data_IF_052311768136
#
_entry.id   IF_052311768136
#
_cell.length_a   1.000
_cell.length_b   1.000
_cell.length_c   1.000
_cell.angle_alpha   90.00
_cell.angle_beta   90.00
_cell.angle_gamma   90.00
#
_symmetry.space_group_name_H-M   'P 1'
#
loop_
_entity.id
_entity.type
_entity.pdbx_description
1 polymer ?
#
# COMPACT_ATOMS: atom_id res chain seq x y z
N UNK A 1 -25.79 4.94 5.52
CA UNK A 1 -24.22 5.29 5.50
C UNK A 1 -24.13 5.37 3.87
N UNK A 2 -23.83 6.44 3.54
CA UNK A 2 -23.49 5.99 2.00
C UNK A 2 -21.49 5.66 1.71
N UNK A 3 -21.83 5.08 0.56
CA UNK A 3 -20.00 5.32 0.23
C UNK A 3 -19.80 6.48 -0.46
N UNK A 4 -18.48 7.24 0.45
CA UNK A 4 -18.13 8.22 0.30
C UNK A 4 -16.95 8.50 -1.13
N UNK A 5 -16.70 7.96 -1.63
CA UNK A 5 -15.73 7.87 -2.89
C UNK A 5 -16.31 6.73 -3.27
N UNK A 6 -16.64 6.67 -4.90
CA UNK A 6 -17.14 5.80 -6.10
C UNK A 6 -15.93 4.90 -6.89
N UNK A 7 -14.67 5.51 -6.59
CA UNK A 7 -13.39 5.39 -6.93
C UNK A 7 -12.82 6.55 -6.54
N UNK A 8 -11.17 5.66 -6.29
CA UNK A 8 -10.00 6.73 -5.84
C UNK A 8 -8.78 5.67 -6.36
N UNK A 9 -7.73 6.66 -7.01
CA UNK A 9 -6.65 6.29 -6.86
C UNK A 9 -5.90 6.50 -5.88
N UNK A 10 -5.33 5.32 -5.64
CA UNK A 10 -4.66 5.44 -3.99
C UNK A 10 -3.10 5.19 -4.60
N UNK A 11 -2.13 6.68 -3.92
CA UNK A 11 -0.73 6.62 -4.32
C UNK A 11 0.13 6.50 -2.88
N UNK A 12 1.11 4.91 -3.07
CA UNK A 12 1.78 4.32 -2.43
C UNK A 12 2.87 4.30 -3.09
N UNK A 13 3.67 5.01 -1.88
CA UNK A 13 5.25 5.26 -2.07
C UNK A 13 5.98 4.00 -2.03
N UNK A 14 7.52 4.27 -2.43
CA UNK A 14 7.83 2.76 -2.45
C UNK A 14 8.45 2.37 -1.26
N UNK A 15 8.64 3.70 0.13
CA UNK A 15 9.23 3.16 1.04
C UNK A 15 8.58 2.08 2.24
N UNK A 16 6.66 2.71 1.37
CA UNK A 16 5.46 1.70 2.00
C UNK A 16 5.71 0.28 1.88
N UNK A 17 6.17 -0.71 0.47
CA UNK A 17 6.25 -1.06 0.30
C UNK A 17 7.66 -1.59 0.67
N UNK A 18 9.10 -1.26 1.01
CA UNK A 18 10.37 -1.67 1.51
C UNK A 18 10.28 -2.06 2.59
N UNK A 19 8.95 -1.99 3.62
CA UNK A 19 8.84 -2.71 5.02
C UNK A 19 10.05 -2.46 5.78
N UNK A 20 10.26 -2.81 6.76
CA UNK A 20 11.36 -2.62 7.93
C UNK A 20 12.78 -3.40 6.59
N UNK A 21 13.08 -3.39 5.56
CA UNK A 21 13.90 -4.10 5.14
C UNK A 21 14.35 -2.37 4.49
N UNK A 22 13.78 -1.18 4.10
CA UNK A 22 14.21 0.09 3.51
C UNK A 22 14.41 -0.22 2.49
N UNK A 23 14.70 -1.23 1.94
CA UNK A 23 15.31 -0.87 0.26
C UNK A 23 14.32 -2.31 -0.69
N UNK A 24 14.07 -2.07 -1.85
CA UNK A 24 12.97 -3.31 -2.58
C UNK A 24 12.03 -3.60 -2.36
N UNK A 25 11.12 -4.34 -2.03
CA UNK A 25 9.83 -5.36 -2.08
C UNK A 25 9.28 -5.82 -1.04
N UNK A 26 9.20 -5.87 0.03
CA UNK A 26 9.19 -6.33 0.86
C UNK A 26 7.44 -7.85 0.87
N UNK A 27 7.59 -8.24 0.62
CA UNK A 27 6.27 -9.57 0.03
C UNK A 27 5.31 -9.78 0.74
N UNK A 28 5.93 -9.80 2.48
CA UNK A 28 4.80 -9.56 3.54
C UNK A 28 4.24 -8.06 3.68
N UNK A 29 5.15 -7.08 3.30
CA UNK A 29 4.37 -5.68 3.27
C UNK A 29 3.27 -5.56 2.36
N UNK A 30 3.87 -6.08 1.58
CA UNK A 30 2.66 -6.22 0.12
C UNK A 30 1.30 -7.33 0.07
N UNK A 31 1.38 -8.16 1.24
CA UNK A 31 0.49 -9.16 1.31
C UNK A 31 -0.41 -8.60 2.48
N UNK A 32 0.13 -7.77 3.45
CA UNK A 32 -0.74 -6.75 4.34
C UNK A 32 -1.26 -5.33 3.73
N UNK A 33 -1.22 -5.20 2.24
CA UNK A 33 -1.37 -4.31 1.60
C UNK A 33 -2.83 -4.56 0.61
N UNK A 34 -2.73 -5.65 0.24
CA UNK A 34 -3.19 -6.26 -1.08
C UNK A 34 -4.78 -7.03 -0.57
#
# INVERSE_FOLDING_TARGET
MGIQYKRILLKVSGEALSGPKGTGFDEETIASIC
#
